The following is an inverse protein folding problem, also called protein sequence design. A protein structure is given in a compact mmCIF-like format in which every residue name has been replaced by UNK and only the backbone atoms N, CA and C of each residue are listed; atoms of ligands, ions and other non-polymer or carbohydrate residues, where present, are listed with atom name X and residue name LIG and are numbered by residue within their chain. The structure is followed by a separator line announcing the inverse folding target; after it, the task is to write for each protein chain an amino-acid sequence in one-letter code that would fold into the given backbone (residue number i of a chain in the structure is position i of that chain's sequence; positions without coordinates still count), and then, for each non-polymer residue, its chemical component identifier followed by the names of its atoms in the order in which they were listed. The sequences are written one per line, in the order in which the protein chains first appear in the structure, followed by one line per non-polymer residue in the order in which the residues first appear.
data_IF_937238652205
#
_entry.id   IF_937238652205
#
_cell.length_a   1.000
_cell.length_b   1.000
_cell.length_c   1.000
_cell.angle_alpha   90.00
_cell.angle_beta   90.00
_cell.angle_gamma   90.00
#
_symmetry.space_group_name_H-M   'P 1'
#
loop_
_entity.id
_entity.type
_entity.pdbx_description
1 polymer ?
#
# COMPACT_ATOMS: atom_id res chain seq x y z
N UNK A 1 35.88 7.29 -3.16
CA UNK A 1 35.31 6.40 -2.67
C UNK A 1 33.76 6.30 -2.61
N UNK A 2 33.60 7.70 -1.57
CA UNK A 2 32.80 8.33 -1.23
C UNK A 2 31.99 8.97 -2.35
N UNK A 3 32.25 9.65 -3.12
CA UNK A 3 31.30 10.18 -4.12
C UNK A 3 30.90 9.31 -4.87
N UNK A 4 31.38 8.32 -5.78
CA UNK A 4 30.44 7.08 -6.46
C UNK A 4 29.41 6.96 -5.37
N UNK A 5 29.54 6.09 -4.49
CA UNK A 5 28.60 5.53 -3.79
C UNK A 5 27.45 7.02 -3.13
N UNK A 6 27.94 7.97 -2.75
CA UNK A 6 26.42 8.78 -3.39
C UNK A 6 26.10 9.17 -4.33
N UNK A 7 26.44 9.16 -5.30
CA UNK A 7 25.58 9.31 -6.68
C UNK A 7 24.64 8.02 -7.39
N UNK A 8 25.36 6.75 -6.34
CA UNK A 8 24.56 5.25 -7.05
C UNK A 8 23.33 5.79 -5.53
N UNK A 9 23.60 5.86 -4.45
CA UNK A 9 22.63 6.64 -3.13
C UNK A 9 21.86 7.17 -3.96
N UNK A 10 21.88 8.23 -4.69
CA UNK A 10 20.93 9.22 -5.30
C UNK A 10 20.06 8.55 -6.26
N UNK A 11 20.81 7.63 -6.97
CA UNK A 11 19.81 7.65 -8.10
C UNK A 11 19.08 6.45 -8.01
N UNK A 12 19.43 4.97 -6.86
CA UNK A 12 19.02 4.20 -6.43
C UNK A 12 17.41 4.22 -5.49
N UNK A 13 17.66 5.32 -4.45
CA UNK A 13 16.57 5.93 -3.75
C UNK A 13 15.89 6.89 -4.20
N UNK A 14 16.47 7.52 -5.41
CA UNK A 14 15.42 8.64 -5.79
C UNK A 14 14.65 8.35 -7.31
N UNK A 15 14.77 8.41 -8.32
CA UNK A 15 14.57 8.23 -9.31
C UNK A 15 13.65 6.26 -9.71
N UNK A 16 14.88 5.87 -9.56
CA UNK A 16 14.83 4.31 -9.67
C UNK A 16 13.80 3.80 -8.03
N UNK A 17 13.60 4.09 -7.17
CA UNK A 17 12.76 3.97 -6.15
C UNK A 17 11.04 4.22 -6.50
N UNK A 18 10.97 5.20 -7.25
CA UNK A 18 10.05 5.77 -7.67
C UNK A 18 9.66 5.09 -9.08
N UNK A 19 10.24 5.03 -9.94
CA UNK A 19 10.12 4.06 -11.51
C UNK A 19 9.52 2.81 -10.57
N UNK A 20 10.05 1.88 -10.00
CA UNK A 20 10.06 0.82 -9.72
C UNK A 20 8.57 0.79 -8.94
N UNK A 21 8.13 1.67 -7.78
CA UNK A 21 6.87 1.48 -7.26
C UNK A 21 5.35 1.84 -8.13
N UNK A 22 5.76 2.56 -9.00
CA UNK A 22 4.94 3.20 -10.28
C UNK A 22 4.48 1.86 -11.19
N UNK A 23 5.64 1.76 -11.72
CA UNK A 23 5.80 0.29 -12.68
C UNK A 23 4.86 -0.66 -11.80
N UNK A 24 5.85 -1.16 -10.84
CA UNK A 24 4.90 -2.14 -9.80
C UNK A 24 3.44 -1.62 -10.15
N UNK A 25 2.79 -0.95 -9.48
CA UNK A 25 1.29 -0.27 -9.32
C UNK A 25 0.53 -0.57 -10.50
N UNK A 26 0.91 0.13 -11.24
CA UNK A 26 0.54 -0.12 -12.90
C UNK A 26 0.26 -1.68 -13.53
N UNK A 27 1.48 -2.38 -13.43
CA UNK A 27 1.73 -3.27 -13.75
C UNK A 27 0.49 -4.18 -12.56
N UNK A 28 0.36 -4.05 -11.79
CA UNK A 28 -0.81 -4.76 -10.49
C UNK A 28 -2.50 -4.74 -11.45
N UNK A 29 -2.31 -3.18 -11.51
CA UNK A 29 -3.47 -2.54 -11.96
C UNK A 29 -4.26 -3.35 -13.13
N UNK A 30 -3.12 -3.39 -14.03
CA UNK A 30 -3.54 -3.78 -15.64
C UNK A 30 -3.60 -5.26 -15.69
N UNK A 31 -2.72 -6.16 -14.80
CA UNK A 31 -3.33 -7.45 -14.36
C UNK A 31 -4.13 -7.48 -13.68
N UNK A 32 -4.72 -6.90 -12.59
CA UNK A 32 -6.06 -7.37 -12.04
C UNK A 32 -7.05 -6.64 -12.70
N UNK A 33 -7.24 -6.71 -13.72
CA UNK A 33 -8.11 -5.64 -14.52
C UNK A 33 -8.91 -4.81 -13.95
N UNK A 34 -7.91 -3.67 -13.43
CA UNK A 34 -8.60 -2.55 -12.95
C UNK A 34 -9.49 -3.04 -11.43
N UNK A 35 -8.60 -3.39 -10.53
CA UNK A 35 -9.00 -3.79 -9.23
C UNK A 35 -9.90 -2.94 -8.37
N UNK A 36 -9.14 -1.74 -8.72
CA UNK A 36 -9.80 -0.11 -8.08
C UNK A 36 -11.24 0.04 -8.07
N UNK A 37 -11.76 -0.69 -9.01
CA UNK A 37 -12.96 -0.19 -9.24
C UNK A 37 -13.98 -1.57 -7.76
N UNK A 38 -13.40 -2.39 -7.70
CA UNK A 38 -14.05 -2.87 -6.14
C UNK A 38 -13.43 -2.32 -4.86
N UNK A 39 -12.75 -1.22 -4.66
CA UNK A 39 -12.46 -0.41 -3.89
C UNK A 39 -13.90 -0.22 -2.82
N UNK A 40 -14.53 0.33 -3.30
CA UNK A 40 -16.07 0.42 -2.63
C UNK A 40 -16.66 -1.04 -1.62
N UNK A 41 -16.20 -2.21 -2.41
CA UNK A 41 -17.02 -3.22 -2.19
C UNK A 41 -15.98 -3.59 -0.79
N UNK A 42 -15.07 -3.68 -0.70
CA UNK A 42 -13.44 -3.73 0.44
C UNK A 42 -14.24 -2.90 1.25
N UNK A 43 -14.44 -1.14 1.42
CA UNK A 43 -14.94 -0.80 2.13
C UNK A 43 -16.24 -1.17 3.05
N UNK A 44 -16.78 -1.53 2.19
CA UNK A 44 -18.17 -2.02 2.84
C UNK A 44 -18.00 -3.49 3.16
N UNK A 45 -17.65 -4.72 2.58
CA UNK A 45 -16.50 -5.35 3.55
C UNK A 45 -16.11 -5.30 5.10
N UNK A 46 -15.21 -4.42 4.85
CA UNK A 46 -13.90 -3.83 5.90
C UNK A 46 -15.62 -3.45 7.59
N UNK A 47 -16.41 -2.46 6.60
CA UNK A 47 -17.06 -2.37 7.69
C UNK A 47 -18.41 -3.13 8.52
N UNK A 48 -18.58 -4.02 7.40
CA UNK A 48 -19.53 -5.08 8.00
C UNK A 48 -19.12 -6.31 8.64
N UNK A 49 -20.23 -6.48 10.05
CA UNK A 49 -19.56 -7.28 10.89
C UNK A 49 -20.24 -8.53 10.12
N UNK A 50 -18.89 -9.44 10.50
CA UNK A 50 -19.04 -10.83 10.06
C UNK A 50 -19.20 -11.48 10.72
N UNK A 51 -20.13 -12.46 11.23
CA UNK A 51 -20.32 -12.90 12.60
C UNK A 51 -19.79 -14.22 12.96
N UNK A 52 -18.90 -15.07 12.11
CA UNK A 52 -18.27 -16.25 12.13
C UNK A 52 -17.08 -16.47 11.67
N UNK A 53 -15.79 -16.04 11.72
CA UNK A 53 -14.58 -16.32 11.79
C UNK A 53 -13.57 -16.21 12.67
N UNK A 54 -12.44 -16.45 12.27
CA UNK A 54 -11.11 -16.68 13.27
C UNK A 54 -10.34 -15.63 13.04
N UNK A 55 -10.35 -14.15 12.86
CA UNK A 55 -9.59 -12.82 13.06
C UNK A 55 -9.28 -12.51 14.51
N UNK A 56 -7.99 -12.28 14.96
CA UNK A 56 -7.23 -11.69 15.96
C UNK A 56 -7.78 -10.29 16.24
N UNK A 57 -8.24 -9.83 15.32
CA UNK A 57 -9.27 -8.45 15.26
C UNK A 57 -9.74 -8.24 14.03
N UNK A 58 -11.13 -7.39 13.88
CA UNK A 58 -11.87 -7.31 13.18
C UNK A 58 -11.43 -6.66 12.17
N UNK A 59 -11.96 -6.81 10.72
CA UNK A 59 -11.75 -6.29 9.60
C UNK A 59 -11.60 -4.44 9.59
N UNK A 60 -12.42 -4.04 10.50
CA UNK A 60 -12.80 -2.55 10.55
C UNK A 60 -11.33 -2.36 11.54
N UNK A 61 -11.10 -3.00 12.91
CA UNK A 61 -9.86 -2.26 13.37
C UNK A 61 -8.79 -2.60 12.80
N UNK A 62 -8.18 -3.42 12.09
CA UNK A 62 -7.45 -3.82 10.72
C UNK A 62 -7.12 -2.73 9.64
N UNK A 63 -7.99 -2.40 9.14
CA UNK A 63 -8.49 -1.16 8.44
C UNK A 63 -8.19 0.23 9.28
N UNK A 64 -8.65 0.39 10.32
CA UNK A 64 -8.23 1.79 11.58
C UNK A 64 -6.70 1.44 11.56
N UNK A 65 -6.00 0.54 12.40
CA UNK A 65 -4.68 0.79 12.44
C UNK A 65 -3.53 0.45 11.38
N UNK A 66 -3.93 -0.19 9.87
CA UNK A 66 -3.35 0.40 8.77
C UNK A 66 -3.64 2.00 8.08
N UNK A 67 -4.83 2.62 8.36
CA UNK A 67 -4.91 3.84 8.21
C UNK A 67 -4.02 4.78 9.41
N UNK A 68 -3.74 4.35 10.53
CA UNK A 68 -3.43 5.39 11.47
C UNK A 68 -2.00 5.04 11.31
N UNK A 69 -1.39 3.84 10.48
CA UNK A 69 0.33 3.49 10.35
C UNK A 69 0.22 4.52 9.18
N UNK A 70 -0.61 4.87 8.15
CA UNK A 70 -0.23 6.38 7.17
C UNK A 70 -0.76 6.97 7.11
N UNK A 71 -1.68 7.58 7.87
CA UNK A 71 -2.09 9.12 7.68
C UNK A 71 -1.32 9.09 9.36
N UNK A 72 -0.42 8.62 10.22
CA UNK A 72 -0.14 9.16 11.25
C UNK A 72 1.19 10.08 11.39
N UNK A 73 0.77 11.10 11.30
CA UNK A 73 1.85 12.45 11.41
C UNK A 73 3.29 12.16 10.26
N UNK A 74 2.64 11.92 9.25
CA UNK A 74 3.66 11.61 8.02
C UNK A 74 4.28 13.08 8.03
N UNK A 75 4.56 14.01 8.27
CA UNK A 75 5.26 15.21 8.76
C UNK A 75 5.95 15.89 9.82
#
# INVERSE_FOLDING_TARGET
MNSFLSWLNGYLWGPAMLILLIGTHLFLTFRLRFIQRYTGLGIKLSITRENKDQGDISPFGALTTALAATVGTGN
#
